data_IF_309221988622
#
_entry.id   IF_309221988622
#
_cell.length_a   1.000
_cell.length_b   1.000
_cell.length_c   1.000
_cell.angle_alpha   90.00
_cell.angle_beta   90.00
_cell.angle_gamma   90.00
#
_symmetry.space_group_name_H-M   'P 1'
#
loop_
_entity.id
_entity.type
_entity.pdbx_description
1 polymer ?
#
# COMPACT_ATOMS: atom_id res chain seq x y z
N UNK A 1 0.60 14.07 9.08
CA UNK A 1 -0.02 14.81 7.30
C UNK A 1 0.77 15.15 6.69
N UNK A 2 0.57 14.24 5.37
CA UNK A 2 1.71 14.44 4.64
C UNK A 2 1.16 15.29 3.57
N UNK A 3 2.00 16.55 3.98
CA UNK A 3 1.79 17.74 2.89
C UNK A 3 2.11 17.66 1.21
N UNK A 4 1.03 17.85 1.06
CA UNK A 4 1.01 18.10 -0.32
C UNK A 4 1.28 17.04 -1.37
N UNK A 5 1.39 15.75 -1.36
CA UNK A 5 0.82 14.57 -1.93
C UNK A 5 -0.27 14.50 -2.78
N UNK A 6 -0.32 14.69 -4.26
CA UNK A 6 -1.48 13.79 -4.85
C UNK A 6 -1.46 12.65 -4.54
N UNK A 7 -2.54 12.22 -3.80
CA UNK A 7 -2.94 10.39 -3.97
C UNK A 7 -3.69 9.75 -4.42
N UNK A 8 -3.48 8.78 -4.84
CA UNK A 8 -4.43 7.59 -5.19
C UNK A 8 -4.35 6.75 -4.14
N UNK A 9 -6.08 5.70 -3.64
CA UNK A 9 -6.03 4.81 -2.92
C UNK A 9 -6.56 3.51 -4.13
N UNK A 10 -5.93 2.69 -3.69
CA UNK A 10 -6.40 0.93 -4.57
C UNK A 10 -6.82 0.25 -2.76
N UNK A 11 -8.32 -0.33 -3.40
CA UNK A 11 -8.79 -1.40 -2.38
C UNK A 11 -8.30 -2.55 -2.97
N UNK A 12 -7.78 -4.03 -2.61
CA UNK A 12 -7.93 -4.98 -3.43
C UNK A 12 -8.51 -5.69 -2.43
N UNK A 13 -9.12 -6.78 -3.19
CA UNK A 13 -10.06 -8.18 -2.55
C UNK A 13 -9.18 -8.93 -1.65
N UNK A 14 -9.16 -8.41 -0.37
CA UNK A 14 -8.31 -8.93 0.79
C UNK A 14 -8.81 -9.19 1.94
N UNK A 15 -8.08 -9.03 3.05
CA UNK A 15 -8.56 -9.14 4.44
C UNK A 15 -8.37 -7.52 4.86
N UNK A 16 -9.56 -6.88 5.41
CA UNK A 16 -9.54 -5.81 6.34
C UNK A 16 -9.80 -6.17 7.55
N UNK A 17 -9.48 -6.11 8.40
CA UNK A 17 -9.39 -5.65 9.91
C UNK A 17 -10.99 -4.92 10.70
N UNK A 18 -12.17 -5.49 10.84
CA UNK A 18 -13.31 -4.47 10.68
C UNK A 18 -13.10 -4.36 12.58
N UNK A 19 -12.28 -4.53 13.38
CA UNK A 19 -12.01 -3.70 14.48
C UNK A 19 -11.34 -2.11 14.27
N UNK A 20 -10.96 -1.83 12.82
CA UNK A 20 -10.01 -1.07 12.61
C UNK A 20 -10.84 -0.08 11.66
N UNK A 21 -12.11 -0.54 11.31
CA UNK A 21 -12.68 0.41 10.95
C UNK A 21 -12.78 1.86 10.90
N UNK A 22 -12.49 2.63 11.56
CA UNK A 22 -11.79 4.15 11.79
C UNK A 22 -10.98 4.12 11.22
N UNK A 23 -9.68 3.54 10.96
CA UNK A 23 -8.59 3.60 10.11
C UNK A 23 -8.87 3.91 8.52
N UNK A 24 -9.90 2.94 8.20
CA UNK A 24 -9.86 3.15 6.39
C UNK A 24 -11.19 4.17 6.39
N UNK A 25 -11.98 4.60 7.15
CA UNK A 25 -12.87 5.32 6.94
C UNK A 25 -12.17 6.91 6.89
N UNK A 26 -10.84 7.15 7.59
CA UNK A 26 -10.53 8.61 7.48
C UNK A 26 -9.60 8.64 6.56
N UNK A 27 -8.73 7.43 5.91
CA UNK A 27 -8.21 7.23 4.42
C UNK A 27 -9.45 7.74 3.64
N UNK A 28 -10.40 6.97 3.48
CA UNK A 28 -11.50 6.73 2.10
C UNK A 28 -12.22 8.60 2.68
N UNK A 29 -12.14 9.01 3.38
CA UNK A 29 -12.98 10.59 3.42
C UNK A 29 -12.35 11.55 3.64
N UNK A 30 -10.73 11.46 3.79
CA UNK A 30 -9.72 12.30 3.18
C UNK A 30 -9.46 12.31 2.00
N UNK A 31 -9.83 10.99 1.09
CA UNK A 31 -9.19 10.80 -0.16
C UNK A 31 -10.32 11.65 -0.99
N UNK A 32 -12.05 11.26 -0.73
CA UNK A 32 -13.14 12.18 -0.88
C UNK A 32 -13.14 13.56 -0.76
N UNK A 33 -12.71 13.81 0.12
CA UNK A 33 -12.35 15.66 0.87
C UNK A 33 -11.35 16.23 -0.54
N UNK A 34 -10.43 15.43 -0.71
CA UNK A 34 -9.20 15.95 -1.70
C UNK A 34 -9.78 15.68 -2.90
N UNK A 35 -10.30 14.73 -3.58
CA UNK A 35 -11.15 14.70 -5.15
C UNK A 35 -9.61 13.73 -5.50
N UNK A 36 -8.81 12.63 -4.48
CA UNK A 36 -8.30 11.97 -4.84
C UNK A 36 -8.56 10.67 -5.16
N UNK A 37 -8.01 9.76 -6.47
CA UNK A 37 -8.71 8.33 -7.24
C UNK A 37 -8.92 7.71 -6.00
N UNK A 38 -9.77 7.39 -6.13
CA UNK A 38 -9.85 5.41 -5.23
C UNK A 38 -10.57 4.60 -6.68
N UNK A 39 -9.85 3.27 -6.45
CA UNK A 39 -10.16 2.85 -7.14
C UNK A 39 -9.88 1.79 -6.06
N UNK A 40 -11.36 0.45 -6.83
CA UNK A 40 -11.34 -0.86 -6.07
C UNK A 40 -11.09 -2.45 -7.04
N UNK A 41 -10.52 -2.81 -6.76
CA UNK A 41 -10.56 -4.16 -7.40
C UNK A 41 -11.47 -5.38 -6.62
N UNK A 42 -12.38 -5.82 -7.23
CA UNK A 42 -13.14 -6.79 -7.21
C UNK A 42 -14.04 -6.65 -6.05
N UNK A 43 -13.58 -7.77 -5.40
CA UNK A 43 -13.98 -7.86 -3.90
C UNK A 43 -13.35 -6.59 -2.72
N UNK A 44 -12.38 -5.96 -3.03
CA UNK A 44 -12.47 -4.83 -2.41
C UNK A 44 -13.23 -3.78 -2.26
N UNK A 45 -14.57 -3.26 -2.73
CA UNK A 45 -15.60 -2.96 -2.78
C UNK A 45 -16.41 -3.61 -1.24
N UNK A 46 -15.79 -4.57 -0.63
CA UNK A 46 -16.56 -5.02 0.74
C UNK A 46 -16.30 -4.23 1.92
N UNK A 47 -15.22 -3.14 1.51
CA UNK A 47 -14.93 -2.62 2.72
C UNK A 47 -15.79 -0.83 3.06
N UNK A 48 -16.18 -0.41 1.53
CA UNK A 48 -17.08 0.44 1.39
C UNK A 48 -18.17 -0.34 1.87
N UNK A 49 -19.18 -1.14 1.94
CA UNK A 49 -20.09 -1.56 2.65
C UNK A 49 -20.38 -1.83 3.96
N UNK A 50 -18.91 -2.33 4.15
CA UNK A 50 -18.84 -2.48 5.57
C UNK A 50 -18.94 -1.14 6.61
N UNK A 51 -18.19 0.31 5.82
CA UNK A 51 -17.89 1.49 6.55
C UNK A 51 -19.62 1.57 6.39
N UNK A 52 -20.15 2.12 5.13
CA UNK A 52 -21.59 2.71 4.88
C UNK A 52 -22.32 1.95 6.05
N UNK A 53 -22.60 0.98 6.28
CA UNK A 53 -23.54 0.06 7.18
C UNK A 53 -23.03 0.35 8.70
N UNK A 54 -21.77 0.63 9.16
CA UNK A 54 -21.78 0.45 10.23
C UNK A 54 -21.60 1.83 10.78
N UNK A 55 -20.91 3.14 9.91
CA UNK A 55 -21.43 4.39 10.11
C UNK A 55 -22.39 5.34 9.53
N UNK A 56 -23.24 5.04 8.81
CA UNK A 56 -24.35 5.12 8.29
C UNK A 56 -24.51 6.14 7.18
N UNK A 57 -22.91 5.93 6.63
CA UNK A 57 -22.32 6.55 5.28
C UNK A 57 -22.73 6.21 3.85
N UNK A 58 -22.42 7.33 2.86
CA UNK A 58 -22.22 6.95 1.86
C UNK A 58 -21.59 6.85 0.38
N UNK A 59 -20.03 5.99 1.37
CA UNK A 59 -19.05 6.12 0.58
C UNK A 59 -18.71 5.26 -0.66
N UNK A 60 -17.97 5.75 -1.74
CA UNK A 60 -17.94 4.78 -2.74
C UNK A 60 -16.46 5.36 -3.65
N UNK A 61 -15.85 4.10 -4.15
CA UNK A 61 -15.10 4.20 -4.85
C UNK A 61 -15.16 4.79 -6.28
N UNK A 62 -14.30 5.81 -6.95
CA UNK A 62 -14.27 6.41 -8.08
C UNK A 62 -14.66 5.29 -8.91
N UNK A 63 -13.84 3.82 -9.26
CA UNK A 63 -13.89 3.48 -9.90
C UNK A 63 -13.33 1.63 -9.28
N UNK A 64 -14.38 1.17 -10.00
CA UNK A 64 -14.21 -0.73 -9.89
C UNK A 64 -13.89 -1.16 -10.81
N UNK A 65 -12.75 -2.10 -11.05
CA UNK A 65 -11.97 -3.07 -12.26
C UNK A 65 -12.29 -4.50 -11.29
N UNK A 66 -12.39 -5.18 -12.13
CA UNK A 66 -12.46 -6.82 -12.55
C UNK A 66 -13.50 -7.50 -12.95
N UNK A 67 -13.71 -9.26 -13.25
CA UNK A 67 -15.10 -10.01 -13.47
C UNK A 67 -15.99 -9.78 -12.71
N UNK A 68 -16.27 -9.12 -11.06
CA UNK A 68 -16.87 -8.70 -10.38
C UNK A 68 -17.71 -10.35 -9.89
N UNK A 69 -17.09 -10.98 -9.91
CA UNK A 69 -17.53 -12.83 -9.51
C UNK A 69 -17.32 -12.18 -7.94
N UNK A 70 -16.80 -11.73 -7.08
CA UNK A 70 -16.49 -11.80 -5.69
C UNK A 70 -17.76 -10.58 -4.88
N UNK A 71 -18.24 -9.63 -6.22
CA UNK A 71 -18.58 -8.67 -5.69
C UNK A 71 -20.63 -8.92 -5.55
N UNK A 72 -21.11 -9.12 -4.60
CA UNK A 72 -22.78 -9.94 -5.10
C UNK A 72 -23.77 -8.64 -5.32
N UNK A 73 -24.71 -8.88 -6.38
CA UNK A 73 -25.59 -8.32 -7.09
C UNK A 73 -26.12 -7.19 -6.70
N UNK A 74 -26.41 -7.19 -5.07
CA UNK A 74 -27.22 -6.02 -4.01
C UNK A 74 -26.12 -5.03 -3.87
N UNK A 75 -24.86 -5.47 -3.47
CA UNK A 75 -23.92 -4.42 -3.40
C UNK A 75 -22.96 -3.38 -4.56
N UNK A 76 -23.44 -4.36 -5.95
CA UNK A 76 -23.05 -3.56 -7.13
C UNK A 76 -23.83 -2.83 -7.63
N UNK A 77 -25.42 -2.82 -7.18
CA UNK A 77 -26.82 -2.22 -7.59
C UNK A 77 -26.44 -0.78 -6.71
N UNK A 78 -26.36 -1.04 -5.52
CA UNK A 78 -26.38 0.58 -4.98
C UNK A 78 -25.08 1.15 -5.05
N UNK A 79 -24.10 0.80 -5.64
CA UNK A 79 -22.78 0.98 -5.76
C UNK A 79 -22.66 1.79 -7.57
N UNK A 80 -23.57 1.01 -8.31
CA UNK A 80 -23.14 1.31 -9.93
C UNK A 80 -24.39 3.04 -10.07
N UNK A 81 -24.28 3.57 -8.91
CA UNK A 81 -24.96 4.98 -9.16
C UNK A 81 -24.15 5.83 -9.42
N UNK A 82 -23.07 5.01 -8.29
CA UNK A 82 -22.08 6.24 -7.90
C UNK A 82 -20.54 6.08 -8.60
N UNK A 83 -20.80 4.98 -9.15
CA UNK A 83 -19.26 4.06 -9.42
C UNK A 83 -19.11 4.39 -11.28
N UNK A 84 -17.91 4.66 -11.51
CA UNK A 84 -17.22 4.23 -12.80
C UNK A 84 -16.75 2.59 -12.94
N UNK A 85 -17.78 1.90 -13.44
CA UNK A 85 -17.23 0.57 -14.18
C UNK A 85 -16.18 0.29 -14.97
N UNK A 86 -14.77 0.23 -14.72
CA UNK A 86 -14.10 -0.47 -15.88
C UNK A 86 -14.31 -1.59 -16.50
N UNK A 87 -15.15 -2.49 -16.31
CA UNK A 87 -15.27 -3.92 -17.21
C UNK A 87 -14.45 -3.57 -18.70
N UNK A 88 -14.88 -2.79 -19.35
CA UNK A 88 -14.43 -2.61 -20.97
C UNK A 88 -12.62 -1.90 -21.13
N UNK A 89 -12.48 -1.38 -19.94
CA UNK A 89 -10.93 -1.05 -20.16
C UNK A 89 -9.77 -2.15 -20.56
N UNK A 90 -10.33 -3.77 -19.88
CA UNK A 90 -9.86 -5.09 -20.30
C UNK A 90 -10.34 -5.56 -21.93
N UNK A 91 -10.03 -4.45 -22.41
CA UNK A 91 -10.39 -4.92 -24.04
C UNK A 91 -9.56 -6.20 -24.61
N UNK A 92 -8.27 -6.47 -23.24
CA UNK A 92 -7.12 -7.46 -23.12
C UNK A 92 -7.86 -8.48 -22.35
N UNK A 93 -8.55 -8.87 -22.49
CA UNK A 93 -8.83 -10.32 -21.10
C UNK A 93 -7.68 -11.12 -21.48
N UNK A 94 -6.56 -11.07 -21.26
CA UNK A 94 -5.41 -11.51 -20.52
C UNK A 94 -5.58 -11.73 -19.21
N UNK A 95 -6.03 -13.46 -19.00
CA UNK A 95 -6.44 -14.09 -17.93
C UNK A 95 -5.48 -14.21 -17.18
N UNK A 96 -4.27 -13.63 -17.23
CA UNK A 96 -2.93 -13.57 -16.75
C UNK A 96 -2.41 -12.66 -15.39
N UNK A 97 -3.74 -11.14 -16.04
CA UNK A 97 -3.43 -10.16 -15.06
C UNK A 97 -4.65 -10.42 -13.78
N UNK A 98 -4.03 -10.01 -12.38
CA UNK A 98 -5.05 -10.26 -11.21
C UNK A 98 -5.79 -9.09 -11.00
N UNK A 99 -6.85 -8.55 -10.58
CA UNK A 99 -7.45 -7.32 -10.67
C UNK A 99 -6.58 -6.34 -9.74
N UNK A 100 -6.11 -6.70 -8.95
CA UNK A 100 -5.28 -5.46 -8.12
C UNK A 100 -3.81 -5.03 -9.22
N UNK A 101 -3.21 -6.38 -10.23
CA UNK A 101 -2.37 -6.02 -10.73
C UNK A 101 -3.47 -4.86 -12.28
N UNK A 102 -4.32 -4.70 -12.69
CA UNK A 102 -5.15 -3.94 -13.44
C UNK A 102 -5.70 -2.97 -12.79
N UNK A 103 -5.67 -3.05 -11.56
CA UNK A 103 -6.24 -1.62 -10.83
C UNK A 103 -5.01 -0.70 -10.81
N UNK A 104 -3.62 -1.04 -10.78
CA UNK A 104 -2.76 -0.64 -10.02
C UNK A 104 -2.17 0.16 -11.70
N UNK A 105 -2.41 -0.81 -12.81
CA UNK A 105 -1.76 -0.15 -14.02
C UNK A 105 -2.78 0.96 -14.78
N UNK A 106 -4.42 0.77 -14.19
CA UNK A 106 -5.46 1.94 -14.58
C UNK A 106 -5.21 2.74 -13.71
N UNK A 107 -4.73 2.79 -12.53
CA UNK A 107 -3.99 4.61 -11.64
C UNK A 107 -3.27 4.99 -12.18
N UNK A 108 -1.74 3.96 -12.46
CA UNK A 108 -0.77 4.87 -12.74
C UNK A 108 -0.66 5.00 -13.52
N UNK A 109 -1.60 4.92 -15.29
CA UNK A 109 -0.96 5.21 -16.51
C UNK A 109 -1.85 6.56 -16.46
N UNK A 110 -3.50 6.25 -16.30
CA UNK A 110 -4.73 6.81 -16.67
C UNK A 110 -4.44 8.76 -15.83
N UNK A 111 -4.01 8.19 -14.23
CA UNK A 111 -3.87 9.32 -13.36
C UNK A 111 -2.54 10.19 -13.02
N UNK A 112 -2.84 11.17 -12.53
CA UNK A 112 -1.15 12.20 -12.17
C UNK A 112 -1.52 11.90 -10.66
N UNK A 113 -0.88 11.31 -9.59
CA UNK A 113 -0.35 11.73 -8.41
C UNK A 113 0.63 11.62 -8.06
N UNK A 114 1.68 11.50 -6.78
CA UNK A 114 2.71 11.06 -6.84
C UNK A 114 3.39 10.22 -5.81
N UNK A 115 1.97 9.76 -5.13
CA UNK A 115 1.91 8.67 -3.72
C UNK A 115 0.55 7.57 -4.17
N UNK A 116 0.53 6.26 -3.63
CA UNK A 116 0.04 5.29 -4.17
C UNK A 116 -0.10 4.40 -2.52
N UNK A 117 -1.78 4.48 -1.94
CA UNK A 117 -1.50 3.25 -0.97
C UNK A 117 -2.19 2.26 -1.55
N UNK A 118 -2.22 0.89 -1.00
CA UNK A 118 -2.67 -0.08 -1.67
C UNK A 118 -3.36 -0.81 -0.32
N UNK A 119 -4.33 -0.86 0.00
CA UNK A 119 -4.89 -1.72 0.92
C UNK A 119 -5.26 -3.01 0.84
N UNK A 120 -5.58 -3.66 1.85
CA UNK A 120 -6.68 -5.14 1.60
C UNK A 120 -5.32 -6.06 0.89
N UNK A 121 -3.77 -5.83 1.30
CA UNK A 121 -3.06 -6.52 0.30
C UNK A 121 -1.86 -7.58 1.15
N UNK A 122 -2.40 -6.76 2.67
CA UNK A 122 -1.56 -7.61 3.67
C UNK A 122 -1.66 -9.19 3.68
N UNK A 123 -0.96 -9.90 4.41
CA UNK A 123 -1.73 -11.53 4.96
C UNK A 123 -2.10 -11.73 6.05
N UNK A 124 -3.24 -12.20 5.60
CA UNK A 124 -4.17 -12.68 6.98
C UNK A 124 -4.11 -14.38 6.77
N UNK A 125 -3.78 -15.09 7.67
CA UNK A 125 -3.94 -16.12 7.87
C UNK A 125 -3.17 -17.08 6.81
N UNK A 126 -3.45 -17.98 6.39
CA UNK A 126 -2.90 -18.72 5.05
C UNK A 126 -2.67 -18.33 3.60
N UNK A 127 -3.06 -17.11 3.44
CA UNK A 127 -2.75 -16.12 2.06
C UNK A 127 -1.48 -15.43 1.72
N UNK A 128 -0.46 -16.55 1.81
CA UNK A 128 1.18 -16.47 2.08
C UNK A 128 1.16 -16.22 0.22
N UNK A 129 0.89 -16.93 -0.77
CA UNK A 129 0.73 -16.51 -2.07
C UNK A 129 0.46 -15.30 -1.99
N UNK A 130 -1.25 -15.06 -2.11
CA UNK A 130 -1.59 -13.74 -2.27
C UNK A 130 -0.95 -12.45 -1.53
N UNK A 131 -0.40 -12.70 -0.65
CA UNK A 131 0.96 -11.26 -0.31
C UNK A 131 1.76 -11.44 -1.22
N UNK A 132 2.85 -12.54 -1.40
CA UNK A 132 4.08 -12.27 -2.17
C UNK A 132 3.33 -12.06 -3.62
N UNK A 133 2.51 -11.91 -4.66
CA UNK A 133 2.08 -11.58 -5.68
C UNK A 133 1.68 -10.13 -5.30
N UNK A 134 0.98 -9.57 -4.30
CA UNK A 134 0.93 -8.32 -3.65
C UNK A 134 2.67 -7.65 -3.62
N UNK A 135 3.32 -7.95 -3.25
CA UNK A 135 4.32 -7.85 -3.48
C UNK A 135 5.18 -7.22 -4.42
N UNK A 136 4.58 -8.14 -5.40
CA UNK A 136 5.10 -7.26 -7.08
C UNK A 136 4.42 -6.46 -7.64
N UNK A 137 3.27 -6.08 -7.20
CA UNK A 137 2.98 -4.54 -7.51
C UNK A 137 3.86 -3.71 -6.92
N UNK A 138 4.76 -3.31 -5.76
CA UNK A 138 5.18 -2.76 -5.68
C UNK A 138 6.42 -2.83 -6.48
N UNK A 139 7.05 -3.32 -7.37
CA UNK A 139 7.59 -3.48 -8.32
C UNK A 139 6.98 -3.24 -9.71
N UNK A 140 6.28 -3.34 -9.85
CA UNK A 140 5.45 -3.47 -11.10
C UNK A 140 5.20 -1.86 -11.18
N UNK A 141 4.79 -0.93 -9.85
CA UNK A 141 4.40 0.41 -9.60
C UNK A 141 5.68 1.11 -9.79
N UNK A 142 6.43 1.07 -9.47
CA UNK A 142 8.00 1.73 -9.78
C UNK A 142 8.69 1.17 -11.03
N UNK A 143 8.37 0.12 -12.21
CA UNK A 143 8.64 0.09 -13.80
C UNK A 143 7.83 0.81 -14.56
N UNK A 144 6.93 1.24 -14.00
CA UNK A 144 5.47 2.24 -14.79
C UNK A 144 5.75 3.53 -14.25
N UNK A 145 5.74 3.72 -13.18
CA UNK A 145 6.06 4.82 -12.70
C UNK A 145 6.85 5.36 -11.30
N UNK A 146 8.60 5.47 -11.80
CA UNK A 146 9.47 5.55 -10.74
C UNK A 146 9.48 6.67 -9.93
N UNK A 147 8.76 7.62 -10.29
CA UNK A 147 8.46 8.81 -9.93
C UNK A 147 7.46 8.39 -8.29
N UNK A 148 6.52 7.77 -8.84
CA UNK A 148 5.31 7.07 -7.71
C UNK A 148 6.11 6.51 -6.17
N UNK A 149 5.87 7.15 -5.50
CA UNK A 149 6.11 6.50 -4.21
C UNK A 149 4.83 5.36 -3.65
N UNK A 150 4.60 4.09 -3.71
CA UNK A 150 4.24 3.20 -3.62
C UNK A 150 3.97 2.47 -2.17
N UNK A 151 2.88 2.05 -1.28
CA UNK A 151 2.48 1.92 -0.05
C UNK A 151 1.50 0.66 -0.05
N UNK A 152 2.30 -0.84 0.36
CA UNK A 152 0.98 -1.56 0.60
C UNK A 152 0.69 -1.30 2.17
N UNK A 153 -0.59 -0.85 2.74
CA UNK A 153 -0.88 -0.28 4.04
C UNK A 153 -1.93 -0.32 4.55
N UNK A 154 -1.86 -1.11 5.88
CA UNK A 154 -3.10 -1.64 6.70
C UNK A 154 -3.16 -1.32 8.12
N UNK A 155 -3.58 -0.96 8.49
CA UNK A 155 -3.91 -0.56 10.65
C UNK A 155 -2.63 -0.57 11.49
N UNK A 156 -1.79 -2.14 10.97
CA UNK A 156 -0.43 -2.58 11.76
C UNK A 156 0.62 -2.32 10.91
N UNK A 157 0.18 -2.00 9.99
CA UNK A 157 2.28 -2.39 9.18
C UNK A 157 2.17 -1.38 8.06
N UNK A 158 3.04 -1.25 7.30
CA UNK A 158 3.03 -0.27 5.66
C UNK A 158 4.45 -1.02 5.56
N UNK A 159 4.21 -1.46 3.64
CA UNK A 159 5.65 -2.03 3.22
C UNK A 159 5.60 -0.98 2.16
N UNK A 160 7.14 -0.66 2.21
CA UNK A 160 7.56 0.44 1.12
C UNK A 160 8.61 -0.45 0.54
N UNK A 161 8.63 0.11 -1.15
CA UNK A 161 9.98 -0.15 -2.25
C UNK A 161 10.48 1.06 -1.82
N UNK A 162 12.07 0.78 -0.86
CA UNK A 162 12.97 1.80 -1.31
C UNK A 162 13.81 1.49 -2.13
N UNK A 163 14.51 3.10 -2.85
CA UNK A 163 14.70 3.04 -3.59
C UNK A 163 15.86 4.22 -3.52
N UNK A 164 16.00 4.84 -2.80
CA UNK A 164 16.93 6.04 -2.78
C UNK A 164 16.99 6.95 -1.07
N UNK A 165 16.24 6.82 -0.80
CA UNK A 165 15.65 7.90 0.32
C UNK A 165 14.29 8.03 0.80
N UNK A 166 14.08 7.06 2.13
CA UNK A 166 12.44 7.03 2.65
C UNK A 166 12.19 7.64 4.25
N UNK A 167 11.50 9.12 4.44
CA UNK A 167 11.03 9.45 5.79
C UNK A 167 9.92 8.62 6.58
N UNK A 168 10.31 8.13 7.56
CA UNK A 168 8.58 7.43 8.39
C UNK A 168 9.20 7.94 9.62
N UNK A 169 7.55 8.67 9.81
CA UNK A 169 6.88 9.11 11.25
C UNK A 169 6.72 8.08 11.69
N UNK A 170 7.13 8.50 13.22
CA UNK A 170 6.31 7.68 14.21
C UNK A 170 5.00 7.47 14.22
N UNK A 171 3.97 6.32 13.63
CA UNK A 171 2.50 6.32 14.14
C UNK A 171 1.83 6.58 15.59
N UNK A 172 2.50 6.35 16.85
CA UNK A 172 2.17 6.62 18.38
C UNK A 172 3.00 6.48 18.92
N UNK A 173 3.53 7.46 20.37
CA UNK A 173 4.50 7.49 20.87
C UNK A 173 4.47 6.76 22.19
N UNK A 174 3.32 5.51 22.14
CA UNK A 174 3.00 4.67 22.97
C UNK A 174 3.19 3.57 22.60
N UNK A 175 3.69 2.72 21.16
CA UNK A 175 4.11 1.67 20.69
C UNK A 175 5.66 1.41 20.63
N UNK A 176 6.20 0.29 20.70
CA UNK A 176 7.15 0.13 19.49
C UNK A 176 7.27 -0.60 18.69
N UNK A 177 7.60 0.82 17.69
CA UNK A 177 7.12 0.61 16.02
C UNK A 177 8.49 -0.55 16.06
N UNK A 178 8.32 -1.14 15.06
CA UNK A 178 9.55 -1.99 14.64
C UNK A 178 9.64 -1.18 12.88
N UNK A 179 11.35 -1.02 12.70
CA UNK A 179 11.25 -1.62 11.24
C UNK A 179 12.24 -2.26 10.69
N UNK A 180 12.13 -3.10 9.86
CA UNK A 180 13.11 -4.17 8.85
C UNK A 180 13.04 -3.67 7.72
N UNK A 181 14.24 -3.73 7.15
CA UNK A 181 14.64 -4.06 5.76
C UNK A 181 15.09 -5.53 5.16
N UNK A 182 14.62 -5.75 4.01
CA UNK A 182 14.60 -7.05 3.59
C UNK A 182 15.35 -6.45 1.80
N UNK A 183 16.61 -7.28 1.83
CA UNK A 183 16.66 -7.08 0.47
C UNK A 183 16.37 -8.32 -0.27
N UNK A 184 16.05 -7.99 -2.00
CA UNK A 184 15.39 -9.17 -2.49
C UNK A 184 16.58 -10.03 -3.78
N UNK A 185 17.30 -9.23 -4.49
CA UNK A 185 17.65 -10.07 -5.49
C UNK A 185 19.26 -9.43 -5.30
N UNK A 186 19.73 -8.48 -4.72
CA UNK A 186 20.80 -8.66 -4.31
C UNK A 186 21.50 -7.58 -3.30
N UNK A 187 22.48 -7.37 -2.76
CA UNK A 187 23.40 -7.06 -1.84
C UNK A 187 22.79 -5.60 -1.90
N UNK A 188 22.59 -5.11 -0.43
CA UNK A 188 22.07 -3.34 -0.75
C UNK A 188 22.58 -3.00 0.56
N UNK A 189 23.40 -1.73 0.01
CA UNK A 189 24.19 -0.84 1.42
C UNK A 189 23.27 0.45 1.84
N UNK A 190 23.11 0.14 3.22
CA UNK A 190 22.52 1.82 3.83
C UNK A 190 23.38 2.71 3.61
N UNK A 191 23.59 4.00 3.42
CA UNK A 191 24.50 4.66 2.88
C UNK A 191 24.46 5.94 4.49
N UNK A 192 23.26 6.02 4.47
CA UNK A 192 22.45 6.56 6.12
C UNK A 192 21.59 6.17 6.65
N UNK A 193 21.43 6.36 8.21
CA UNK A 193 20.00 6.01 8.68
C UNK A 193 20.23 7.11 9.70
N UNK A 194 18.95 7.38 10.23
CA UNK A 194 18.56 8.40 11.48
C UNK A 194 17.51 8.07 12.15
N UNK A 195 17.31 8.33 13.50
CA UNK A 195 16.23 7.93 14.05
C UNK A 195 15.85 6.17 14.45
N UNK A 196 16.68 5.65 14.29
CA UNK A 196 16.81 4.09 14.57
C UNK A 196 17.51 3.83 16.08
N UNK A 197 16.95 2.98 16.89
CA UNK A 197 18.25 2.25 17.67
C UNK A 197 18.91 1.62 17.57
N UNK A 198 19.16 1.00 16.34
CA UNK A 198 20.84 0.61 15.73
C UNK A 198 20.57 1.15 14.81
N UNK A 199 22.08 2.01 14.62
CA UNK A 199 22.42 3.06 13.69
C UNK A 199 22.70 1.40 12.13
N UNK A 200 22.21 2.12 11.13
CA UNK A 200 22.48 0.66 9.73
C UNK A 200 23.75 1.45 8.87
N UNK A 201 24.53 2.50 8.88
CA UNK A 201 25.31 3.56 8.18
C UNK A 201 26.18 2.23 8.27
N UNK A 202 26.17 2.04 6.81
CA UNK A 202 27.59 1.51 5.91
C UNK A 202 27.13 0.01 5.66
N UNK A 203 25.70 -0.47 6.79
CA UNK A 203 25.54 -1.45 6.83
C UNK A 203 25.45 -2.21 5.22
N UNK A 204 26.12 -3.18 5.11
CA UNK A 204 25.22 -4.38 3.85
C UNK A 204 24.12 -5.27 4.04
N UNK A 205 22.87 -5.28 3.83
CA UNK A 205 22.06 -5.94 3.64
C UNK A 205 21.87 -6.93 2.85
N UNK A 206 22.23 -8.70 2.90
CA UNK A 206 22.46 -9.22 2.20
C UNK A 206 21.12 -9.57 1.92
N UNK A 207 20.81 -10.29 0.52
CA UNK A 207 19.31 -11.45 0.50
C UNK A 207 19.31 -12.58 1.14
N UNK A 208 20.35 -13.28 1.20
CA UNK A 208 20.71 -14.69 2.16
C UNK A 208 21.07 -14.27 3.41
N UNK A 209 20.83 -13.60 3.95
CA UNK A 209 21.03 -13.56 5.28
C UNK A 209 19.58 -12.51 6.17
N UNK A 210 19.28 -13.14 7.22
CA UNK A 210 17.72 -12.28 8.02
C UNK A 210 18.33 -11.53 8.36
N UNK A 211 19.02 -10.37 8.04
CA UNK A 211 19.99 -8.84 8.70
C UNK A 211 18.71 -7.55 8.78
N UNK A 212 18.97 -7.21 9.23
CA UNK A 212 18.41 -5.52 9.73
C UNK A 212 17.09 -5.85 10.04
N UNK A 213 16.30 -7.06 10.53
CA UNK A 213 14.90 -7.50 10.89
C UNK A 213 14.85 -6.59 12.68
N UNK A 214 13.35 -5.95 12.77
CA UNK A 214 13.04 -5.24 13.60
C UNK A 214 13.91 -4.28 14.66
N UNK A 215 14.39 -3.59 13.63
CA UNK A 215 15.07 -2.18 14.66
C UNK A 215 13.87 -1.30 14.77
N UNK A 216 14.37 -0.34 15.85
CA UNK A 216 13.04 0.17 16.70
C UNK A 216 13.81 1.87 16.14
N UNK A 217 12.70 2.77 16.92
CA UNK A 217 13.00 4.21 16.82
C UNK A 217 13.68 4.34 17.79
N UNK A 218 14.44 5.42 18.20
CA UNK A 218 15.28 5.42 19.46
C UNK A 218 14.43 6.53 20.11
N UNK A 219 13.91 6.38 21.53
CA UNK A 219 13.12 6.87 22.45
C UNK A 219 12.84 8.39 21.78
N UNK A 220 13.24 9.07 21.36
CA UNK A 220 13.19 10.65 21.25
C UNK A 220 12.60 11.27 19.83
N UNK A 221 13.15 9.65 19.03
CA UNK A 221 12.95 9.73 17.56
C UNK A 221 11.11 10.05 17.15
N UNK A 222 11.09 11.23 16.13
CA UNK A 222 9.52 11.47 16.36
C UNK A 222 9.54 11.05 14.33
N UNK A 223 11.06 10.68 13.57
CA UNK A 223 11.03 9.95 12.66
C UNK A 223 12.06 9.09 11.98
N UNK A 224 12.31 8.22 11.24
CA UNK A 224 13.48 7.68 10.85
C UNK A 224 13.76 8.18 9.58
N UNK A 225 15.00 8.48 9.10
CA UNK A 225 15.06 8.34 7.83
C UNK A 225 16.31 7.19 7.11
N UNK A 226 15.87 6.55 6.06
CA UNK A 226 17.01 5.83 5.65
C UNK A 226 17.33 6.15 4.52
N UNK A 227 18.54 6.15 3.83
CA UNK A 227 18.85 6.17 2.10
C UNK A 227 19.78 5.07 2.18
N UNK A 228 19.59 4.66 0.77
CA UNK A 228 20.62 3.78 0.36
C UNK A 228 21.84 4.39 -0.80
N UNK A 229 22.96 3.43 -0.60
CA UNK A 229 23.82 4.00 -1.99
C UNK A 229 23.46 4.29 -3.03
N UNK A 230 24.03 4.65 -4.40
CA UNK A 230 23.25 5.35 -5.15
C UNK A 230 23.18 4.53 -6.09
N UNK A 231 24.11 3.02 -6.14
CA UNK A 231 23.95 2.20 -7.14
C UNK A 231 22.94 0.89 -6.36
N UNK A 232 22.63 0.60 -5.37
CA UNK A 232 22.08 -0.13 -4.64
C UNK A 232 21.14 -0.16 -4.82
N UNK A 233 20.23 -1.86 -5.23
CA UNK A 233 18.77 -2.44 -5.55
C UNK A 233 18.15 -1.82 -4.81
N UNK A 234 17.06 -1.39 -5.09
CA UNK A 234 15.71 -0.78 -4.11
C UNK A 234 15.45 -2.50 -2.91
N UNK A 235 15.16 -1.63 -1.57
CA UNK A 235 15.12 -2.79 -0.33
C UNK A 235 13.48 -2.52 0.13
N UNK A 236 12.94 -3.85 0.45
CA UNK A 236 11.48 -3.80 1.04
C UNK A 236 11.47 -3.04 2.72
N UNK A 237 10.89 -1.97 3.10
CA UNK A 237 11.13 -1.38 4.30
C UNK A 237 9.72 -1.79 4.65
N UNK A 238 9.58 -2.57 5.76
CA UNK A 238 8.47 -2.98 6.51
C UNK A 238 8.16 -2.51 8.06
N UNK A 239 7.52 -1.51 8.32
CA UNK A 239 7.38 -0.72 9.26
C UNK A 239 5.90 -1.39 9.90
N UNK A 240 6.02 -2.27 11.36
CA UNK A 240 4.87 -2.46 12.67
C UNK A 240 4.83 -1.40 12.91
N UNK A 241 3.58 -1.05 13.00
CA UNK A 241 2.72 -0.10 14.18
C UNK A 241 1.73 -0.16 15.48
#
# INVERSE_FOLDING_TARGET
>A
MIPDKRTALIFLNGFYDTRQLPFYRKAIQSAITNGYLIVCADGGLHIFECLNRTFGLDLWPTYLIGDLDSVNSNLYSKASTSIKTVSDWIGHTDKDSTDGQLAVELALREFDFNYLCIYGSLPHRYETDHFLANLKLLRLANKIRPDVQVVLNDPQQAIYRLRSKLTIRRHTSDSTEQISLIAHDKNVKVRYSQGLRWNLNGLWIDPDKPTAVRNEFQSDAEEVIIELETSSDPVLVIHNF
#
